data_IF_280516864552
#
_entry.id   IF_280516864552
#
_cell.length_a   1.000
_cell.length_b   1.000
_cell.length_c   1.000
_cell.angle_alpha   90.00
_cell.angle_beta   90.00
_cell.angle_gamma   90.00
#
_symmetry.space_group_name_H-M   'P 1'
#
loop_
_entity.id
_entity.type
_entity.pdbx_description
1 polymer ?
#
# COMPACT_ATOMS: atom_id res chain seq x y z
N UNK A 1 0.82 -30.35 20.04
CA UNK A 1 1.33 -29.77 18.57
C UNK A 1 0.65 -28.58 17.99
N UNK A 2 -0.17 -27.48 18.66
CA UNK A 2 -0.47 -26.33 18.41
C UNK A 2 0.63 -25.02 18.03
N UNK A 3 2.13 -25.03 18.15
CA UNK A 3 2.94 -24.30 17.74
C UNK A 3 3.30 -24.19 16.07
N UNK A 4 3.12 -25.32 15.45
CA UNK A 4 3.70 -25.30 13.99
C UNK A 4 2.56 -24.80 13.18
N UNK A 5 1.12 -24.85 13.46
CA UNK A 5 0.50 -24.40 12.65
C UNK A 5 0.74 -22.59 12.66
N UNK A 6 0.65 -21.91 13.66
CA UNK A 6 0.52 -20.82 13.85
C UNK A 6 1.83 -20.19 13.09
N UNK A 7 3.01 -20.52 12.87
CA UNK A 7 4.41 -20.56 12.02
C UNK A 7 3.83 -20.78 10.23
N UNK A 8 3.58 -21.88 10.02
CA UNK A 8 3.18 -22.15 8.82
C UNK A 8 1.93 -20.64 8.20
N UNK A 9 0.57 -20.23 9.05
CA UNK A 9 -0.03 -19.38 8.95
C UNK A 9 0.53 -18.16 8.54
N UNK A 10 1.62 -17.89 9.57
CA UNK A 10 2.44 -16.77 9.60
C UNK A 10 3.35 -16.29 7.92
N UNK A 11 3.74 -17.57 8.10
CA UNK A 11 4.57 -17.63 6.64
C UNK A 11 3.70 -17.49 5.81
N UNK A 12 2.60 -18.13 5.57
CA UNK A 12 1.62 -18.34 4.06
C UNK A 12 1.12 -16.61 4.35
N UNK A 13 0.60 -16.01 5.40
CA UNK A 13 0.34 -14.49 4.90
C UNK A 13 1.64 -13.37 4.45
N UNK A 14 2.81 -13.81 5.18
CA UNK A 14 4.16 -12.97 4.73
C UNK A 14 4.30 -13.48 3.56
N UNK A 15 3.92 -14.39 2.67
CA UNK A 15 4.63 -14.47 0.99
C UNK A 15 3.15 -14.02 0.41
N UNK A 16 1.53 -14.03 0.67
CA UNK A 16 1.03 -13.42 0.56
C UNK A 16 1.11 -11.86 0.22
N UNK A 17 1.18 -11.71 1.72
CA UNK A 17 1.91 -10.00 1.96
C UNK A 17 3.04 -9.69 0.47
N UNK A 18 3.98 -10.30 0.71
CA UNK A 18 5.19 -10.01 -0.67
C UNK A 18 4.96 -10.54 -1.68
N UNK A 19 3.75 -11.53 -2.44
CA UNK A 19 3.52 -11.26 -3.69
C UNK A 19 2.76 -9.79 -3.76
N UNK A 20 1.69 -9.59 -3.21
CA UNK A 20 1.32 -8.47 -3.30
C UNK A 20 2.30 -7.21 -3.73
N UNK A 21 2.99 -7.10 -2.49
CA UNK A 21 3.77 -5.57 -2.19
C UNK A 21 4.47 -5.67 -3.74
N UNK A 22 5.11 -6.87 -4.14
CA UNK A 22 6.12 -7.32 -4.99
C UNK A 22 5.12 -6.48 -6.22
N UNK A 23 3.93 -7.18 -6.87
CA UNK A 23 3.00 -6.80 -7.89
C UNK A 23 2.64 -4.97 -7.43
N UNK A 24 2.63 -4.74 -6.85
CA UNK A 24 2.29 -3.39 -6.44
C UNK A 24 3.70 -2.20 -6.12
N UNK A 25 4.88 -2.80 -6.45
CA UNK A 25 6.01 -2.64 -5.75
C UNK A 25 5.74 -0.89 -6.19
N UNK A 26 5.95 -0.73 -7.50
CA UNK A 26 6.03 0.55 -8.46
C UNK A 26 5.25 1.79 -7.30
N UNK A 27 4.10 1.24 -7.25
CA UNK A 27 3.18 2.51 -6.67
C UNK A 27 3.48 2.23 -5.32
N UNK A 28 3.57 1.31 -4.42
CA UNK A 28 3.95 1.29 -3.01
C UNK A 28 5.04 1.83 -2.67
N UNK A 29 6.29 1.88 -3.42
CA UNK A 29 7.65 2.57 -3.48
C UNK A 29 7.23 4.10 -3.34
N UNK A 30 6.48 4.39 -4.23
CA UNK A 30 6.24 5.80 -4.15
C UNK A 30 5.30 5.98 -3.14
N UNK A 31 4.54 5.76 -1.93
CA UNK A 31 3.86 5.62 -1.24
C UNK A 31 4.72 6.11 -0.28
N UNK A 32 5.46 4.67 -0.21
CA UNK A 32 6.98 4.77 1.28
C UNK A 32 7.27 5.39 0.83
N UNK A 33 7.95 6.33 -0.32
CA UNK A 33 8.96 7.14 -0.34
C UNK A 33 8.38 8.91 0.11
N UNK A 34 6.75 9.02 0.57
CA UNK A 34 5.73 10.29 0.18
C UNK A 34 5.61 10.17 1.96
N UNK A 35 5.29 8.54 2.15
CA UNK A 35 5.34 8.27 4.13
C UNK A 35 6.80 8.55 5.14
N UNK A 36 7.94 8.28 4.28
CA UNK A 36 9.17 8.07 4.77
C UNK A 36 10.31 8.56 3.85
N UNK A 37 9.79 10.44 3.74
CA UNK A 37 10.29 11.14 3.21
C UNK A 37 12.21 11.29 3.67
N UNK A 38 12.70 10.48 5.18
CA UNK A 38 14.10 10.08 5.02
C UNK A 38 14.54 9.16 4.36
N UNK A 39 13.82 8.17 3.90
CA UNK A 39 14.09 7.21 2.88
C UNK A 39 14.63 7.63 1.41
N UNK A 40 16.10 7.11 1.22
CA UNK A 40 16.10 7.44 -0.47
C UNK A 40 15.31 6.02 -1.15
N UNK A 41 15.61 6.16 -2.77
CA UNK A 41 14.40 5.25 -3.56
C UNK A 41 15.77 3.90 -3.32
N UNK A 42 17.01 4.34 -3.23
CA UNK A 42 17.82 3.31 -3.50
C UNK A 42 17.87 2.35 -2.07
N UNK A 43 17.83 3.12 -0.90
CA UNK A 43 17.50 1.94 0.53
C UNK A 43 16.39 1.34 0.27
N UNK A 44 14.80 1.75 -0.34
CA UNK A 44 14.21 0.90 -0.86
C UNK A 44 14.61 -0.41 -2.17
N UNK A 45 14.95 -0.14 -2.78
CA UNK A 45 15.97 -0.70 -4.19
C UNK A 45 16.26 -2.03 -3.68
N UNK A 46 17.79 -1.38 -2.58
CA UNK A 46 18.26 -2.72 -1.94
C UNK A 46 17.69 -3.41 -0.97
N UNK A 47 16.67 -3.35 -0.86
CA UNK A 47 15.66 -4.05 0.17
C UNK A 47 15.12 -5.57 -0.82
N UNK A 48 15.28 -6.84 -0.42
CA UNK A 48 15.07 -8.24 -0.90
C UNK A 48 14.14 -8.56 -0.88
N UNK A 49 13.42 -8.54 0.38
CA UNK A 49 12.68 -8.62 1.16
C UNK A 49 11.94 -7.90 2.40
N UNK A 50 10.79 -7.97 3.00
CA UNK A 50 9.82 -7.44 3.50
C UNK A 50 10.62 -6.90 4.89
N UNK A 51 11.08 -8.19 5.61
CA UNK A 51 12.00 -7.69 6.65
C UNK A 51 13.32 -6.67 6.78
N UNK A 52 14.07 -6.99 5.52
CA UNK A 52 15.01 -6.03 5.28
C UNK A 52 14.50 -4.64 4.74
N UNK A 53 13.39 -4.51 4.17
CA UNK A 53 12.72 -3.11 4.16
C UNK A 53 12.05 -2.40 5.33
N UNK A 54 11.66 -3.17 6.19
CA UNK A 54 11.56 -2.71 6.99
C UNK A 54 12.84 -2.62 8.16
N UNK A 55 14.05 -2.94 8.68
CA UNK A 55 15.03 -2.66 9.30
C UNK A 55 15.36 -1.15 8.57
N UNK A 56 15.35 -1.15 7.15
CA UNK A 56 16.41 -0.40 6.52
C UNK A 56 15.50 0.95 6.91
N UNK A 57 14.09 1.27 6.70
CA UNK A 57 13.43 2.11 7.13
C UNK A 57 13.39 2.41 8.30
N UNK A 58 12.87 1.61 8.91
CA UNK A 58 13.06 1.73 10.54
C UNK A 58 14.74 2.49 10.68
N UNK A 59 15.75 2.07 10.21
CA UNK A 59 17.43 2.40 10.32
C UNK A 59 17.08 3.93 10.22
N UNK A 60 16.73 4.24 8.97
CA UNK A 60 16.83 5.47 8.06
C UNK A 60 15.39 6.51 8.78
N UNK A 61 14.60 6.24 9.44
CA UNK A 61 13.64 7.07 9.88
C UNK A 61 13.62 7.53 11.17
N UNK A 62 14.44 5.88 11.82
CA UNK A 62 14.27 6.13 13.38
C UNK A 62 13.44 5.95 14.09
N UNK A 63 12.48 4.59 13.21
CA UNK A 63 10.99 4.64 13.59
C UNK A 63 11.42 3.19 14.15
N UNK A 64 10.40 2.06 15.05
CA UNK A 64 10.48 1.25 15.12
C UNK A 64 10.27 0.07 14.06
N UNK A 65 10.61 -1.22 13.78
CA UNK A 65 10.13 -1.61 12.89
C UNK A 65 8.62 -2.69 13.00
N UNK A 66 8.41 -2.54 14.06
CA UNK A 66 6.72 -2.83 14.51
C UNK A 66 5.76 -1.71 13.41
N UNK A 67 5.98 -0.27 13.95
CA UNK A 67 5.75 0.61 13.45
C UNK A 67 5.72 0.73 11.78
N UNK A 68 6.40 0.42 10.87
CA UNK A 68 7.20 0.35 9.93
C UNK A 68 6.40 -1.06 9.39
N UNK A 69 6.33 -1.80 9.54
CA UNK A 69 5.83 -3.39 9.30
C UNK A 69 4.13 -2.96 9.25
N UNK A 70 3.57 -2.80 10.37
CA UNK A 70 2.29 -2.48 10.41
C UNK A 70 1.87 -1.50 9.31
N UNK A 71 2.35 -0.31 9.29
CA UNK A 71 2.63 0.38 8.01
C UNK A 71 2.76 0.22 6.61
N UNK A 72 3.43 -1.00 6.09
CA UNK A 72 3.89 -1.09 4.72
C UNK A 72 2.54 -2.55 4.68
N UNK A 73 1.71 -3.11 5.45
CA UNK A 73 0.75 -3.92 5.22
C UNK A 73 -0.44 -3.07 5.05
N UNK A 74 -0.57 -2.24 5.72
CA UNK A 74 -1.42 -1.10 5.70
C UNK A 74 -1.81 -0.33 3.90
N UNK A 75 0.04 0.06 3.55
CA UNK A 75 -0.26 0.54 2.15
C UNK A 75 -0.05 -0.51 0.98
N UNK A 76 0.20 -1.95 1.61
CA UNK A 76 0.07 -3.52 0.78
C UNK A 76 -1.33 -3.35 0.63
N UNK A 77 -2.34 -2.97 1.46
CA UNK A 77 -3.41 -2.85 1.30
C UNK A 77 -3.94 -4.44 2.23
N UNK A 78 -3.03 -4.89 2.80
CA UNK A 78 -3.08 -6.40 3.60
C UNK A 78 -3.98 -6.19 4.61
N UNK A 79 -4.49 -4.84 5.12
CA UNK A 79 -4.87 -4.37 6.48
C UNK A 79 -5.97 -3.40 6.57
N UNK A 80 -6.58 -3.13 5.20
CA UNK A 80 -7.11 -1.79 5.08
C UNK A 80 -8.10 -2.14 4.07
N UNK A 81 -9.28 -2.58 4.46
CA UNK A 81 -10.68 -1.63 4.09
C UNK A 81 -10.45 -0.50 4.61
N UNK A 82 -10.08 0.80 3.93
CA UNK A 82 -10.35 2.24 3.62
C UNK A 82 -8.69 3.25 4.54
N UNK A 83 -7.66 2.75 3.59
CA UNK A 83 -6.98 4.02 3.46
C UNK A 83 -7.23 4.17 1.53
N UNK A 84 -7.91 4.37 1.13
CA UNK A 84 -7.55 4.56 -0.60
C UNK A 84 -9.04 4.73 -1.06
N UNK A 85 -10.05 4.57 -0.46
CA UNK A 85 -11.45 5.32 -0.86
C UNK A 85 -11.00 7.31 -0.96
N UNK A 86 -9.74 7.37 -1.26
CA UNK A 86 -9.58 8.39 -2.76
C UNK A 86 -9.33 8.04 -3.55
N UNK A 87 -9.85 6.93 -3.97
CA UNK A 87 -10.52 6.97 -5.62
C UNK A 87 -11.41 7.45 -6.54
N UNK A 88 -12.06 8.37 -5.86
CA UNK A 88 -13.37 8.58 -6.35
C UNK A 88 -12.46 9.51 -7.23
N UNK A 89 -11.47 9.36 -7.45
CA UNK A 89 -10.83 10.24 -8.37
C UNK A 89 -9.68 9.69 -9.57
N UNK A 90 -10.23 8.47 -10.18
CA UNK A 90 -9.86 7.69 -11.31
C UNK A 90 -11.21 7.17 -12.26
N UNK A 91 -11.98 8.31 -12.48
CA UNK A 91 -12.87 8.20 -13.47
C UNK A 91 -12.22 8.61 -14.48
N UNK A 92 -11.30 7.64 -14.91
CA UNK A 92 -10.63 7.41 -16.62
C UNK A 92 -11.85 6.70 -17.22
N UNK A 93 -12.81 7.21 -17.44
CA UNK A 93 -13.86 6.59 -18.32
C UNK A 93 -14.83 7.80 -19.04
N UNK A 94 -14.29 7.70 -20.41
CA UNK A 94 -14.87 8.41 -20.68
C UNK A 94 -16.16 8.43 -21.18
N UNK A 95 -17.09 9.00 -21.21
CA UNK A 95 -18.41 9.03 -21.48
C UNK A 95 -18.85 10.34 -21.84
N UNK A 96 -18.33 11.09 -22.93
CA UNK A 96 -18.76 11.63 -23.81
C UNK A 96 -19.94 11.50 -24.52
N UNK A 97 -21.10 11.45 -24.24
CA UNK A 97 -22.62 11.31 -24.47
C UNK A 97 -23.83 11.48 -24.25
N UNK A 98 -24.54 12.58 -24.58
CA UNK A 98 -25.96 12.27 -24.83
C UNK A 98 -26.63 12.85 -23.18
N UNK A 99 -27.60 13.51 -23.06
CA UNK A 99 -28.70 13.39 -22.69
C UNK A 99 -28.93 14.60 -21.83
N UNK A 100 -29.22 16.12 -23.07
CA UNK A 100 -29.82 17.10 -22.45
C UNK A 100 -31.52 17.20 -22.16
N UNK A 101 -31.40 17.78 -20.52
CA UNK A 101 -32.95 18.21 -20.29
C UNK A 101 -32.45 19.55 -19.39
N UNK A 102 -33.29 20.28 -19.72
CA UNK A 102 -33.26 21.85 -19.15
C UNK A 102 -34.22 22.18 -18.34
N UNK A 103 -34.07 21.37 -16.89
CA UNK A 103 -35.06 22.11 -15.90
C UNK A 103 -34.79 22.84 -15.33
N UNK A 104 -35.81 23.90 -16.03
CA UNK A 104 -35.47 25.49 -15.74
C UNK A 104 -36.63 26.27 -16.18
N UNK A 105 -38.31 25.94 -16.53
CA UNK A 105 -39.05 26.37 -17.08
C UNK A 105 -40.26 27.06 -15.45
N UNK A 106 -40.18 28.27 -14.99
CA UNK A 106 -40.79 28.65 -13.53
C UNK A 106 -40.79 29.89 -14.04
N UNK A 107 -41.27 30.98 -14.46
CA UNK A 107 -42.25 32.06 -14.07
C UNK A 107 -41.58 33.24 -13.59
#
# INVERSE_FOLDING_TARGET
MARRDHEMAQQEQRQQVEQQLRQNWQQLRYRVLDQFNQVSPADLDAATDIEDLVARIADRTHHSEQYVENRLRQLAGVGTGRIGSSGERFSGGQQRNQGGQPFGAQQ
#
